data_IF_240645807330
#
_entry.id   IF_240645807330
#
_cell.length_a   1.000
_cell.length_b   1.000
_cell.length_c   1.000
_cell.angle_alpha   90.00
_cell.angle_beta   90.00
_cell.angle_gamma   90.00
#
_symmetry.space_group_name_H-M   'P 1'
#
loop_
_entity.id
_entity.type
_entity.pdbx_description
1 polymer ?
#
# COMPACT_ATOMS: atom_id res chain seq x y z
N UNK A 1 -7.60 34.93 -25.51
CA UNK A 1 -8.83 34.22 -24.56
C UNK A 1 -8.56 33.01 -24.33
N UNK A 2 -7.98 32.13 -25.54
CA UNK A 2 -7.75 30.85 -26.07
C UNK A 2 -6.47 30.55 -25.07
N UNK A 3 -5.27 31.25 -24.76
CA UNK A 3 -4.26 31.33 -24.30
C UNK A 3 -4.24 30.53 -22.77
N UNK A 4 -5.10 31.69 -22.59
CA UNK A 4 -5.57 31.84 -20.66
C UNK A 4 -6.04 30.51 -19.94
N UNK A 5 -7.04 29.58 -20.85
CA UNK A 5 -7.31 28.62 -20.62
C UNK A 5 -6.22 27.44 -20.76
N UNK A 6 -5.61 27.58 -21.70
CA UNK A 6 -4.50 26.34 -21.88
C UNK A 6 -3.22 26.70 -20.38
N UNK A 7 -3.19 27.84 -20.66
CA UNK A 7 -2.09 27.94 -19.08
C UNK A 7 -2.70 27.49 -18.04
N UNK A 8 -4.41 27.66 -17.80
CA UNK A 8 -5.14 26.89 -16.70
C UNK A 8 -4.78 25.33 -16.47
N UNK A 9 -5.29 24.81 -17.28
CA UNK A 9 -5.12 23.02 -17.72
C UNK A 9 -3.65 23.11 -17.78
N UNK A 10 -2.63 22.90 -17.82
CA UNK A 10 -0.65 22.91 -17.75
C UNK A 10 -0.48 23.38 -15.95
N UNK A 11 -1.23 24.50 -15.53
CA UNK A 11 -1.18 24.27 -13.89
C UNK A 11 -1.70 23.27 -13.34
N UNK A 12 -2.93 22.57 -13.62
CA UNK A 12 -3.72 21.87 -13.27
C UNK A 12 -2.78 20.32 -13.31
N UNK A 13 -2.76 20.13 -14.62
CA UNK A 13 -1.45 19.44 -14.86
C UNK A 13 -0.31 18.86 -13.87
N UNK A 14 0.30 20.16 -14.00
CA UNK A 14 1.90 20.50 -13.16
C UNK A 14 1.59 20.35 -11.69
N UNK A 15 0.49 20.39 -10.80
CA UNK A 15 -0.58 20.09 -9.88
C UNK A 15 -0.37 18.74 -9.21
N UNK A 16 -0.79 17.51 -10.26
CA UNK A 16 -0.72 16.54 -10.11
C UNK A 16 -0.03 15.76 -10.41
N UNK A 17 1.14 16.03 -11.42
CA UNK A 17 2.43 15.33 -11.51
C UNK A 17 2.84 15.74 -10.33
N UNK A 18 3.07 16.89 -9.31
CA UNK A 18 3.91 16.97 -8.09
C UNK A 18 3.24 15.98 -7.17
N UNK A 19 1.92 16.39 -7.06
CA UNK A 19 1.46 15.22 -6.19
C UNK A 19 1.43 13.78 -6.13
N UNK A 20 2.03 12.75 -7.44
CA UNK A 20 2.49 12.21 -7.96
C UNK A 20 3.87 11.43 -7.60
N UNK A 21 4.72 12.57 -7.56
CA UNK A 21 6.31 13.03 -7.56
C UNK A 21 6.37 12.96 -6.18
N UNK A 22 5.33 13.40 -5.22
CA UNK A 22 5.40 13.67 -3.92
C UNK A 22 5.18 12.86 -3.10
N UNK A 23 3.98 11.74 -3.62
CA UNK A 23 3.15 10.42 -3.18
C UNK A 23 4.80 9.43 -3.37
N UNK A 24 5.34 9.59 -4.55
CA UNK A 24 6.52 8.27 -5.11
C UNK A 24 7.44 8.56 -4.02
N UNK A 25 8.20 9.42 -3.62
CA UNK A 25 8.96 9.82 -2.74
C UNK A 25 9.35 9.90 -1.36
N UNK A 26 7.77 9.71 -0.83
CA UNK A 26 7.39 9.43 0.66
C UNK A 26 7.42 7.72 0.62
N UNK A 27 6.50 7.30 -0.23
CA UNK A 27 7.07 5.78 -0.26
C UNK A 27 8.54 5.54 -0.33
N UNK A 28 8.93 5.74 -1.15
CA UNK A 28 10.22 5.55 -0.97
C UNK A 28 11.27 5.51 0.16
N UNK A 29 11.24 6.74 0.52
CA UNK A 29 11.86 7.11 1.99
C UNK A 29 11.22 6.29 3.15
N UNK A 30 9.61 6.39 3.22
CA UNK A 30 9.07 5.73 4.45
C UNK A 30 8.39 3.93 4.45
N UNK A 31 8.62 3.55 3.06
CA UNK A 31 8.77 1.96 3.09
C UNK A 31 9.29 1.37 4.66
N UNK A 32 10.59 1.50 4.96
CA UNK A 32 11.22 0.59 5.82
C UNK A 32 10.47 1.27 7.09
N UNK A 33 10.03 2.06 7.54
CA UNK A 33 9.47 3.00 8.71
C UNK A 33 8.66 3.92 8.38
N UNK A 34 7.20 3.33 8.21
CA UNK A 34 6.09 3.92 7.99
C UNK A 34 5.49 5.09 9.46
N UNK A 35 5.20 5.59 9.32
CA UNK A 35 4.08 6.41 10.12
C UNK A 35 2.98 5.32 10.31
N UNK A 36 2.92 5.18 11.63
CA UNK A 36 1.92 3.94 11.49
C UNK A 36 0.95 4.41 13.15
N UNK A 37 -0.21 3.95 12.71
CA UNK A 37 -1.31 5.02 13.70
C UNK A 37 -1.08 3.71 15.26
N UNK A 38 -1.23 4.40 15.98
CA UNK A 38 -1.01 3.59 17.77
C UNK A 38 -2.28 2.58 17.49
N UNK A 39 -1.60 1.32 18.11
CA UNK A 39 -2.64 0.72 18.21
C UNK A 39 -2.72 -0.88 16.73
N UNK A 40 -1.57 -0.45 15.84
CA UNK A 40 -1.68 -1.26 14.82
C UNK A 40 -0.06 -2.43 15.03
N UNK A 41 -0.28 -4.07 14.68
CA UNK A 41 0.44 -4.30 14.02
C UNK A 41 1.34 -3.99 13.35
N UNK A 42 2.88 -4.20 13.49
CA UNK A 42 3.82 -3.75 12.44
C UNK A 42 3.48 -3.62 10.91
N UNK A 43 2.83 -5.09 10.37
CA UNK A 43 2.37 -5.75 8.94
C UNK A 43 1.50 -4.70 8.48
N UNK A 44 0.16 -4.94 9.98
CA UNK A 44 -1.02 -4.37 9.73
C UNK A 44 -0.93 -2.98 9.37
N UNK A 45 -0.10 -1.70 10.32
CA UNK A 45 0.31 -0.79 9.80
C UNK A 45 0.85 -0.64 8.40
N UNK A 46 1.44 -0.81 7.94
CA UNK A 46 2.27 -1.00 6.55
C UNK A 46 1.44 -0.96 5.60
N UNK A 47 0.90 -2.01 5.53
CA UNK A 47 -0.37 -2.65 4.66
C UNK A 47 -1.11 -1.32 4.54
N UNK A 48 -2.11 -1.28 5.88
CA UNK A 48 -2.94 0.55 5.60
C UNK A 48 -2.54 1.61 5.23
N UNK A 49 -0.95 2.02 5.51
CA UNK A 49 -0.28 2.87 4.83
C UNK A 49 -0.25 2.87 3.46
N UNK A 50 0.12 2.05 2.84
CA UNK A 50 0.50 1.80 1.67
C UNK A 50 -0.98 1.95 0.91
N UNK A 51 -2.06 1.41 1.14
CA UNK A 51 -3.06 1.63 1.39
C UNK A 51 -3.76 3.25 0.88
N UNK A 52 -3.87 3.92 2.00
CA UNK A 52 -3.73 5.48 1.70
C UNK A 52 -2.89 6.01 0.73
N UNK A 53 -1.98 5.64 0.83
CA UNK A 53 -0.75 6.73 -0.52
C UNK A 53 -1.47 6.43 -1.60
N UNK A 54 -1.87 4.97 -1.88
CA UNK A 54 -2.83 4.31 -3.22
C UNK A 54 -3.90 5.09 -3.17
N UNK A 55 -4.55 5.18 -2.84
CA UNK A 55 -5.71 6.23 -2.57
C UNK A 55 -6.09 7.37 -2.68
N UNK A 56 -5.35 8.06 -2.26
CA UNK A 56 -5.08 9.77 -2.40
C UNK A 56 -4.36 9.94 -3.77
N UNK A 57 -3.25 9.20 -4.17
CA UNK A 57 -2.94 9.33 -5.33
C UNK A 57 -4.10 9.13 -6.63
N UNK A 58 -4.75 7.86 -6.62
CA UNK A 58 -5.14 7.42 -7.62
C UNK A 58 -6.69 8.65 -7.33
N UNK A 59 -7.20 8.87 -6.28
CA UNK A 59 -8.31 10.38 -6.62
C UNK A 59 -7.54 11.34 -7.08
N UNK A 60 -6.28 11.51 -7.03
CA UNK A 60 -5.74 13.08 -7.52
C UNK A 60 -5.72 12.74 -8.83
N UNK A 61 -5.58 11.47 -9.70
CA UNK A 61 -5.26 11.47 -10.93
C UNK A 61 -6.43 11.16 -11.41
N UNK A 62 -7.32 10.87 -10.92
CA UNK A 62 -8.95 10.55 -11.70
C UNK A 62 -9.61 11.82 -11.59
N UNK A 63 -9.64 12.59 -10.30
CA UNK A 63 -10.24 14.10 -10.55
C UNK A 63 -9.80 14.76 -11.72
N UNK A 64 -8.33 14.88 -12.11
CA UNK A 64 -7.94 15.12 -12.89
C UNK A 64 -7.87 14.82 -14.24
N UNK A 65 -7.69 13.47 -14.48
CA UNK A 65 -8.15 12.85 -15.99
C UNK A 65 -9.79 12.60 -15.75
N UNK A 66 -11.06 12.96 -15.36
CA UNK A 66 -12.10 12.99 -15.30
C UNK A 66 -12.64 14.47 -16.55
N UNK A 67 -11.58 15.39 -16.64
CA UNK A 67 -11.95 16.35 -17.52
C UNK A 67 -11.01 15.99 -19.24
N UNK A 68 -11.90 15.40 -20.26
CA UNK A 68 -11.39 15.06 -21.18
C UNK A 68 -10.59 15.82 -22.18
N UNK A 69 -11.03 17.26 -21.87
CA UNK A 69 -9.16 18.08 -22.45
C UNK A 69 -8.17 18.04 -21.80
N UNK A 70 -7.99 17.61 -20.69
CA UNK A 70 -6.87 17.60 -19.53
C UNK A 70 -6.64 16.13 -19.89
N UNK A 71 -6.72 15.08 -20.10
CA UNK A 71 -6.98 13.55 -20.22
C UNK A 71 -6.24 13.59 -21.60
N UNK A 72 -6.67 14.60 -22.49
CA UNK A 72 -6.11 14.42 -24.09
C UNK A 72 -4.79 15.01 -24.06
N UNK A 73 -4.46 15.79 -22.78
CA UNK A 73 -2.83 16.73 -23.47
C UNK A 73 -1.82 15.51 -23.02
N UNK A 74 -0.83 15.78 -23.85
CA UNK A 74 0.42 14.72 -23.84
C UNK A 74 1.46 15.02 -22.80
N UNK A 75 1.06 16.32 -21.60
CA UNK A 75 1.76 15.63 -20.47
C UNK A 75 1.00 14.77 -19.60
N UNK A 76 -0.53 14.92 -19.63
CA UNK A 76 -1.25 13.84 -19.06
C UNK A 76 0.07 12.35 -19.24
N UNK A 77 -0.26 12.22 -20.32
CA UNK A 77 0.76 10.74 -20.82
C UNK A 77 1.62 10.74 -19.96
N UNK A 78 2.77 11.71 -19.48
CA UNK A 78 3.64 11.60 -19.17
C UNK A 78 3.58 11.36 -17.06
N UNK A 79 2.41 11.85 -16.77
CA UNK A 79 1.53 11.81 -15.67
C UNK A 79 1.28 10.37 -15.40
N UNK A 80 0.84 10.08 -16.12
CA UNK A 80 -0.12 8.67 -16.21
C UNK A 80 0.87 7.30 -15.98
N UNK A 81 2.03 7.44 -17.25
CA UNK A 81 3.29 6.81 -16.98
C UNK A 81 4.22 6.45 -15.42
N UNK A 82 4.16 7.84 -14.72
CA UNK A 82 4.58 8.12 -13.57
C UNK A 82 3.38 7.40 -12.34
N UNK A 83 2.31 7.46 -12.57
CA UNK A 83 1.15 7.25 -11.85
C UNK A 83 1.16 5.76 -11.75
N UNK A 84 1.60 5.00 -13.02
CA UNK A 84 1.42 3.23 -12.94
C UNK A 84 2.91 2.48 -13.01
N UNK A 85 3.60 3.72 -13.04
CA UNK A 85 5.16 2.75 -11.90
C UNK A 85 4.97 2.86 -10.75
N UNK A 86 4.47 3.99 -10.08
CA UNK A 86 4.20 3.89 -8.65
C UNK A 86 3.35 3.24 -7.79
N UNK A 87 1.95 2.98 -8.60
CA UNK A 87 0.92 2.28 -8.84
C UNK A 87 1.57 0.70 -8.37
N UNK A 88 1.80 0.52 -9.06
CA UNK A 88 2.96 -0.88 -9.22
C UNK A 88 3.81 -1.39 -8.31
N UNK A 89 4.46 -0.68 -7.93
CA UNK A 89 5.76 -0.38 -7.17
C UNK A 89 4.64 -0.54 -5.39
N UNK A 90 3.61 0.12 -5.31
CA UNK A 90 2.98 0.13 -3.87
C UNK A 90 2.37 -1.38 -3.64
N UNK A 91 1.84 -1.94 -5.23
CA UNK A 91 0.92 -3.16 -5.45
C UNK A 91 1.52 -4.22 -4.70
N UNK A 92 3.13 -3.88 -5.22
CA UNK A 92 4.08 -5.17 -5.26
C UNK A 92 4.61 -5.26 -3.70
N UNK A 93 4.64 -4.19 -3.10
CA UNK A 93 5.20 -4.20 -1.72
C UNK A 93 3.83 -4.72 -0.47
N UNK A 94 2.61 -4.48 -0.88
CA UNK A 94 1.27 -4.07 -0.57
C UNK A 94 1.31 -5.78 -0.20
N UNK A 95 1.50 -6.97 -1.67
CA UNK A 95 1.20 -8.07 -1.86
C UNK A 95 2.67 -8.89 -1.46
N UNK A 96 3.54 -8.39 -1.09
CA UNK A 96 4.70 -8.91 0.13
C UNK A 96 4.25 -8.57 1.65
N UNK A 97 4.21 -7.32 1.86
CA UNK A 97 3.53 -7.40 3.39
C UNK A 97 2.10 -8.35 3.50
N UNK A 98 1.29 -8.39 2.86
CA UNK A 98 -0.09 -9.69 2.80
C UNK A 98 0.72 -11.13 3.07
N UNK A 99 1.72 -11.57 1.92
CA UNK A 99 2.51 -12.52 2.32
C UNK A 99 3.00 -12.53 3.61
N UNK A 100 3.29 -11.99 4.13
CA UNK A 100 5.01 -11.83 5.62
C UNK A 100 3.44 -11.93 6.94
N UNK A 101 2.16 -11.40 6.42
CA UNK A 101 1.19 -11.33 7.39
C UNK A 101 0.91 -12.61 7.27
N UNK A 102 0.47 -13.12 6.29
CA UNK A 102 -0.03 -14.93 6.36
C UNK A 102 0.76 -15.88 6.81
N UNK A 103 2.10 -15.43 6.22
CA UNK A 103 3.34 -16.69 7.55
C UNK A 103 3.55 -16.46 8.90
N UNK A 104 3.65 -15.30 9.45
CA UNK A 104 3.25 -14.87 10.50
C UNK A 104 2.35 -15.65 10.92
N UNK A 105 0.93 -15.64 10.82
CA UNK A 105 -0.01 -16.04 11.33
C UNK A 105 -0.23 -17.17 11.47
N UNK A 106 -0.08 -18.22 10.26
CA UNK A 106 0.23 -19.54 10.20
C UNK A 106 0.92 -20.01 11.12
N UNK A 107 2.16 -19.25 10.65
CA UNK A 107 3.53 -20.14 12.08
C UNK A 107 3.00 -19.86 13.26
N UNK A 108 2.62 -18.84 13.84
CA UNK A 108 1.65 -18.75 15.55
C UNK A 108 0.52 -19.59 15.77
N UNK A 109 -0.14 -19.80 14.75
CA UNK A 109 -1.59 -20.65 14.69
C UNK A 109 -0.85 -22.30 14.48
N UNK A 110 -0.38 -22.55 14.08
CA UNK A 110 0.71 -24.43 14.19
C UNK A 110 1.47 -24.46 15.46
N UNK A 111 2.37 -23.32 16.02
CA UNK A 111 2.92 -22.99 17.10
C UNK A 111 1.82 -23.37 18.18
N UNK A 112 1.02 -22.54 18.15
CA UNK A 112 -0.25 -22.49 19.25
C UNK A 112 -1.17 -23.50 19.57
N UNK A 113 -1.52 -24.52 18.29
CA UNK A 113 -1.68 -25.48 17.89
C UNK A 113 -1.13 -27.05 18.20
N UNK A 114 -0.02 -26.34 18.11
CA UNK A 114 1.22 -27.84 18.39
C UNK A 114 1.58 -27.68 19.96
N UNK A 115 1.56 -26.85 20.42
CA UNK A 115 2.33 -26.56 21.89
C UNK A 115 0.81 -27.21 22.61
N UNK A 116 -0.53 -27.11 22.59
CA UNK A 116 -1.44 -27.14 22.98
C UNK A 116 -1.51 -28.57 23.06
N UNK A 117 -1.41 -28.83 21.84
CA UNK A 117 -1.83 -30.57 21.64
C UNK A 117 -0.43 -32.14 22.46
N UNK A 118 0.61 -30.78 22.15
CA UNK A 118 1.99 -31.68 22.90
C UNK A 118 1.60 -31.52 24.52
N UNK A 119 0.89 -30.52 24.64
CA UNK A 119 0.13 -30.05 26.32
C UNK A 119 -0.60 -31.11 27.11
N UNK A 120 -1.59 -31.21 25.98
CA UNK A 120 -2.96 -32.13 25.99
C UNK A 120 -2.16 -33.59 26.23
N UNK A 121 -2.01 -33.99 25.72
CA UNK A 121 -0.92 -35.42 25.47
C UNK A 121 -0.29 -36.14 26.53
N UNK A 122 0.66 -34.80 26.92
CA UNK A 122 1.38 -35.45 28.57
C UNK A 122 0.77 -35.43 29.76
N UNK A 123 -0.51 -34.14 29.91
CA UNK A 123 -1.27 -35.04 30.42
C UNK A 123 -2.00 -36.55 30.53
N UNK A 124 -2.48 -36.70 29.50
CA UNK A 124 -3.31 -38.20 29.41
C UNK A 124 -2.61 -39.16 29.19
N UNK A 125 -1.38 -39.15 29.10
CA UNK A 125 -0.41 -40.62 29.41
C UNK A 125 -0.76 -40.89 30.89
N UNK A 126 -1.79 -42.31 31.00
CA UNK A 126 -1.55 -42.79 32.30
C UNK A 126 0.24 -42.99 32.99
N UNK A 127 0.27 -42.77 34.08
CA UNK A 127 1.42 -43.66 34.33
C UNK A 127 0.66 -45.13 34.85
N UNK A 128 0.81 -46.22 33.72
CA UNK A 128 0.85 -47.31 34.07
C UNK A 128 1.80 -47.77 35.16
N UNK A 129 1.94 -47.85 36.11
CA UNK A 129 2.98 -48.74 37.18
C UNK A 129 2.44 -49.95 37.11
N UNK A 130 3.16 -50.55 37.34
CA UNK A 130 3.79 -52.22 36.93
C UNK A 130 2.69 -53.04 38.58
#
# INVERSE_FOLDING_TARGET
MITKLSEKYDRVLRYCEKEVDKITKMFKRQREDPPLPRNYSPVAGRIKWSRCLMHNMTETVESVCAHPVLRALPASADMMRKYSNTRSLIHNYEETMKAVWMNQNVSKIIYFTLKETLSTANISRPIIVK
#
